data_IF_431029644140
#
_entry.id   IF_431029644140
#
_cell.length_a   1.000
_cell.length_b   1.000
_cell.length_c   1.000
_cell.angle_alpha   90.00
_cell.angle_beta   90.00
_cell.angle_gamma   90.00
#
_symmetry.space_group_name_H-M   'P 1'
#
loop_
_entity.id
_entity.type
_entity.pdbx_description
1 polymer ?
#
# COMPACT_ATOMS: atom_id res chain seq x y z
N UNK A 1 3.74 4.27 -21.42
CA UNK A 1 2.83 5.58 -21.27
C UNK A 1 3.57 6.19 -20.66
N UNK A 2 3.82 7.84 -21.23
CA UNK A 2 4.45 8.98 -21.13
C UNK A 2 3.17 9.43 -20.27
N UNK A 3 3.51 10.08 -18.79
CA UNK A 3 2.87 10.74 -17.97
C UNK A 3 3.33 12.25 -17.93
N UNK A 4 2.92 13.56 -18.91
CA UNK A 4 3.34 14.82 -18.42
C UNK A 4 2.54 15.15 -17.45
N UNK A 5 3.52 15.21 -15.91
CA UNK A 5 2.46 16.25 -14.76
C UNK A 5 2.44 17.68 -14.88
N UNK A 6 2.79 18.19 -16.15
CA UNK A 6 2.52 19.54 -16.25
C UNK A 6 1.10 19.58 -17.19
N UNK A 7 0.20 18.85 -17.92
CA UNK A 7 -1.03 18.74 -18.25
C UNK A 7 -1.60 18.35 -17.46
N UNK A 8 -1.21 18.33 -16.00
CA UNK A 8 -2.18 17.51 -15.17
C UNK A 8 -3.05 18.66 -14.26
N UNK A 9 -4.64 18.60 -14.58
CA UNK A 9 -5.52 19.99 -13.86
C UNK A 9 -5.08 19.88 -12.66
N UNK A 10 -4.60 18.77 -11.77
CA UNK A 10 -4.13 18.91 -10.14
C UNK A 10 -2.61 18.27 -9.92
N UNK A 11 -1.99 18.91 -9.89
CA UNK A 11 -1.21 18.01 -9.46
C UNK A 11 -0.44 17.39 -8.30
N UNK A 12 -1.20 18.00 -7.22
CA UNK A 12 -1.50 16.75 -5.84
C UNK A 12 -2.29 15.76 -6.17
N UNK A 13 -3.16 15.53 -6.79
CA UNK A 13 -4.24 14.65 -7.20
C UNK A 13 -3.30 13.76 -8.65
N UNK A 14 -2.53 14.01 -9.04
CA UNK A 14 -1.71 13.32 -9.85
C UNK A 14 -0.13 12.58 -9.17
N UNK A 15 0.08 13.78 -8.52
CA UNK A 15 1.02 13.19 -7.82
C UNK A 15 1.05 11.94 -6.39
N UNK A 16 -0.17 12.07 -6.30
CA UNK A 16 -0.83 10.53 -4.73
C UNK A 16 -1.23 9.50 -6.02
N UNK A 17 -1.31 9.92 -6.66
CA UNK A 17 -1.94 8.26 -7.86
C UNK A 17 -0.65 8.18 -7.97
N UNK A 18 0.43 8.66 -8.73
CA UNK A 18 1.38 8.28 -9.10
C UNK A 18 2.54 7.92 -8.16
N UNK A 19 1.91 8.07 -6.99
CA UNK A 19 2.86 7.27 -5.97
C UNK A 19 2.37 6.01 -5.32
N UNK A 20 0.67 6.35 -5.42
CA UNK A 20 0.46 4.90 -5.15
C UNK A 20 0.45 3.60 -6.33
N UNK A 21 0.20 4.21 -7.53
CA UNK A 21 0.46 3.32 -8.37
C UNK A 21 1.87 2.93 -8.79
N UNK A 22 2.96 3.08 -8.22
CA UNK A 22 4.15 3.35 -7.88
C UNK A 22 4.59 1.77 -6.81
N UNK A 23 3.40 1.72 -6.10
CA UNK A 23 3.42 0.98 -4.62
C UNK A 23 3.13 -0.34 -5.39
N UNK A 24 1.52 -0.30 -6.08
CA UNK A 24 1.53 -1.64 -7.42
C UNK A 24 2.49 -2.13 -7.67
N UNK A 25 3.21 -1.15 -8.68
CA UNK A 25 5.18 -1.81 -9.63
C UNK A 25 5.33 -2.49 -8.70
N UNK A 26 6.30 -1.73 -7.19
CA UNK A 26 7.04 -2.36 -5.92
C UNK A 26 6.55 -3.70 -5.36
N UNK A 27 5.39 -3.81 -4.92
CA UNK A 27 4.73 -4.80 -4.12
C UNK A 27 4.05 -5.86 -4.85
N UNK A 28 3.71 -5.52 -6.71
CA UNK A 28 3.09 -6.83 -7.29
C UNK A 28 3.78 -7.00 -8.26
N UNK A 29 5.26 -6.68 -8.46
CA UNK A 29 6.13 -7.11 -9.50
C UNK A 29 6.71 -8.75 -9.62
N UNK A 30 7.11 -9.02 -10.41
CA UNK A 30 7.58 -10.89 -10.75
C UNK A 30 8.26 -11.28 -9.36
N UNK A 31 9.03 -10.57 -8.43
CA UNK A 31 10.03 -11.01 -7.48
C UNK A 31 9.24 -11.27 -6.23
N UNK A 32 7.89 -10.61 -6.16
CA UNK A 32 7.04 -10.47 -5.20
C UNK A 32 6.14 -11.97 -4.99
N UNK A 33 6.11 -12.93 -6.42
CA UNK A 33 5.49 -13.63 -6.45
C UNK A 33 6.44 -14.91 -6.71
N UNK A 34 5.62 -16.21 -6.05
CA UNK A 34 5.90 -17.44 -6.66
C UNK A 34 4.90 -18.31 -7.55
N UNK A 35 5.93 -18.68 -8.05
CA UNK A 35 5.25 -20.00 -9.37
C UNK A 35 4.86 -21.42 -8.64
N UNK A 36 4.79 -21.58 -7.44
CA UNK A 36 4.87 -22.85 -6.57
C UNK A 36 3.59 -22.31 -5.91
N UNK A 37 2.82 -23.59 -5.54
CA UNK A 37 1.60 -22.98 -4.74
C UNK A 37 2.34 -22.96 -3.38
N UNK A 38 1.92 -21.65 -3.07
CA UNK A 38 2.81 -21.12 -1.35
C UNK A 38 2.45 -22.07 -0.76
N UNK A 39 2.82 -22.42 0.27
CA UNK A 39 2.28 -23.03 1.70
C UNK A 39 1.22 -22.00 2.25
N UNK A 40 0.05 -23.28 2.35
CA UNK A 40 -1.09 -22.36 3.03
C UNK A 40 -0.75 -21.20 3.70
N UNK A 41 0.29 -20.71 4.45
CA UNK A 41 0.32 -19.85 4.77
C UNK A 41 0.97 -18.28 4.28
N UNK A 42 0.53 -18.33 3.02
CA UNK A 42 1.12 -17.26 2.09
C UNK A 42 -0.05 -16.58 1.83
N UNK A 43 -0.25 -15.08 1.31
CA UNK A 43 -1.36 -14.62 0.76
C UNK A 43 -1.40 -14.76 -0.52
N UNK A 44 -2.65 -15.80 -1.31
CA UNK A 44 -2.99 -15.69 -2.62
C UNK A 44 -3.73 -14.13 -2.91
N UNK A 45 -2.78 -13.75 -4.02
CA UNK A 45 -4.09 -12.71 -5.17
C UNK A 45 -4.86 -13.28 -5.94
N UNK A 46 -5.56 -12.71 -6.96
CA UNK A 46 -5.69 -13.12 -7.94
C UNK A 46 -5.02 -13.53 -8.89
N UNK A 47 -4.10 -13.16 -9.31
CA UNK A 47 -3.15 -13.44 -10.08
C UNK A 47 -2.18 -14.32 -9.52
N UNK A 48 -1.30 -14.62 -8.43
CA UNK A 48 -0.66 -15.27 -8.11
C UNK A 48 -0.76 -15.91 -6.56
N UNK A 49 0.17 -16.74 -6.07
CA UNK A 49 0.88 -16.97 -4.78
C UNK A 49 1.77 -15.70 -4.12
N UNK A 50 2.26 -14.68 -3.11
CA UNK A 50 3.12 -14.59 -2.93
C UNK A 50 4.13 -15.08 -2.24
N UNK A 51 5.42 -14.40 -2.91
CA UNK A 51 6.94 -15.30 -2.13
C UNK A 51 6.39 -15.16 -0.66
N UNK A 52 7.03 -16.12 0.50
CA UNK A 52 6.48 -15.72 1.43
C UNK A 52 7.49 -14.53 2.77
N UNK A 53 8.62 -14.11 1.88
CA UNK A 53 9.44 -12.76 2.13
C UNK A 53 8.94 -11.43 1.14
N UNK A 54 7.63 -11.87 0.52
CA UNK A 54 7.40 -10.38 -0.19
C UNK A 54 7.21 -9.54 1.00
N UNK A 55 7.22 -7.61 0.33
CA UNK A 55 6.16 -7.14 0.84
C UNK A 55 4.90 -7.67 1.46
N UNK A 56 4.19 -7.71 -0.01
CA UNK A 56 2.55 -7.88 -0.09
C UNK A 56 2.56 -8.93 1.32
N UNK A 57 3.25 -10.55 1.29
CA UNK A 57 2.89 -11.04 2.18
C UNK A 57 2.97 -10.94 3.36
N UNK A 58 4.47 -10.18 3.96
CA UNK A 58 4.72 -9.68 5.12
C UNK A 58 3.75 -8.87 5.82
N UNK A 59 2.96 -7.67 5.01
CA UNK A 59 2.04 -6.81 5.29
C UNK A 59 0.59 -7.45 5.45
N UNK A 60 0.60 -8.43 4.96
CA UNK A 60 -1.21 -8.88 4.87
C UNK A 60 -0.89 -10.10 6.24
N UNK A 61 0.18 -10.48 6.30
CA UNK A 61 0.50 -11.44 8.14
C UNK A 61 0.39 -10.96 9.27
N UNK A 62 0.76 -9.26 8.98
CA UNK A 62 1.09 -8.55 10.13
C UNK A 62 -0.46 -7.71 10.42
N UNK A 63 -1.25 -7.69 9.24
CA UNK A 63 -2.46 -6.38 9.11
C UNK A 63 -3.59 -7.25 9.06
N UNK A 64 -3.92 -7.90 7.98
CA UNK A 64 -4.91 -8.86 7.74
C UNK A 64 -5.31 -9.79 7.64
N UNK A 65 -4.81 -10.88 8.27
CA UNK A 65 -4.76 -12.18 9.00
C UNK A 65 -5.78 -12.30 10.03
N UNK A 66 -6.22 -11.53 10.89
CA UNK A 66 -7.65 -11.41 11.68
C UNK A 66 -8.76 -11.48 11.22
N UNK A 67 -8.51 -10.65 10.34
CA UNK A 67 -9.91 -9.89 9.75
C UNK A 67 -10.26 -10.17 8.38
N UNK A 68 -9.22 -11.04 7.48
CA UNK A 68 -9.46 -10.94 6.27
C UNK A 68 -10.16 -12.36 5.73
N UNK A 69 -10.90 -13.17 6.57
CA UNK A 69 -12.04 -13.84 6.35
C UNK A 69 -13.29 -13.14 6.55
N UNK A 70 -13.49 -12.25 7.46
CA UNK A 70 -14.43 -11.26 7.26
C UNK A 70 -14.67 -10.64 6.47
N UNK A 71 -13.60 -9.92 6.00
CA UNK A 71 -13.24 -8.77 4.70
C UNK A 71 -14.11 -9.75 3.40
N UNK A 72 -13.16 -11.12 3.31
CA UNK A 72 -13.76 -12.06 2.37
C UNK A 72 -15.45 -12.17 1.83
N UNK A 73 -16.36 -12.08 3.29
CA UNK A 73 -17.31 -12.30 2.74
C UNK A 73 -18.33 -10.64 3.00
N UNK A 74 -17.92 -9.57 3.17
CA UNK A 74 -18.47 -8.25 2.97
C UNK A 74 -17.30 -8.03 1.25
N UNK A 75 -16.74 -8.80 0.74
CA UNK A 75 -16.13 -8.48 -0.72
C UNK A 75 -16.91 -9.13 -1.67
N UNK A 76 -17.22 -10.25 -1.65
CA UNK A 76 -18.51 -11.00 -2.33
C UNK A 76 -19.49 -10.37 -2.28
N UNK A 77 -20.15 -10.05 -1.22
CA UNK A 77 -21.37 -9.37 -1.34
C UNK A 77 -21.40 -7.29 -1.44
N UNK A 78 -20.20 -7.17 -2.32
CA UNK A 78 -20.49 -6.26 -2.82
C UNK A 78 -20.60 -4.87 -1.56
N UNK A 79 -20.20 -5.19 -0.42
CA UNK A 79 -20.39 -4.15 0.97
C UNK A 79 -18.92 -3.98 1.39
N UNK A 80 -18.19 -3.65 0.58
CA UNK A 80 -16.99 -3.23 1.70
C UNK A 80 -16.98 -1.66 2.29
N UNK A 81 -17.68 -1.17 2.06
CA UNK A 81 -18.29 0.25 2.78
C UNK A 81 -18.32 -0.02 4.08
N UNK A 82 -19.32 -0.96 4.79
CA UNK A 82 -19.73 -1.79 5.68
C UNK A 82 -18.90 -1.85 6.55
N UNK A 83 -17.79 -2.92 5.81
CA UNK A 83 -16.14 -3.42 6.36
C UNK A 83 -15.57 -2.15 7.16
N UNK A 84 -15.09 -1.52 5.89
CA UNK A 84 -14.38 -0.31 6.75
C UNK A 84 -15.18 0.79 7.58
N UNK A 85 -16.37 0.18 7.56
CA UNK A 85 -16.91 1.46 8.56
C UNK A 85 -16.62 1.00 10.30
N UNK A 86 -17.18 -0.60 10.56
CA UNK A 86 -16.61 -1.38 11.35
C UNK A 86 -15.02 -1.45 11.61
N UNK A 87 -14.29 -1.54 10.77
CA UNK A 87 -13.03 -1.47 11.21
C UNK A 87 -11.96 0.02 10.82
N UNK A 88 -12.99 1.09 11.06
CA UNK A 88 -12.21 2.49 10.55
C UNK A 88 -10.58 2.92 11.11
N UNK A 89 -10.42 2.47 12.15
CA UNK A 89 -9.17 2.84 13.04
C UNK A 89 -8.03 1.79 12.04
N UNK A 90 -8.16 1.52 11.74
CA UNK A 90 -7.37 -0.54 10.74
C UNK A 90 -7.01 0.28 9.14
N UNK A 91 -7.46 1.05 9.16
CA UNK A 91 -7.38 2.15 7.24
C UNK A 91 -7.00 3.43 7.65
N UNK A 92 -6.07 3.27 6.96
CA UNK A 92 -5.75 5.14 6.18
C UNK A 92 -6.43 5.57 5.29
N UNK A 93 -7.51 5.53 4.73
CA UNK A 93 -8.35 5.92 3.81
C UNK A 93 -9.48 4.26 3.63
N UNK A 94 -11.03 4.75 3.21
CA UNK A 94 -11.97 3.32 2.59
C UNK A 94 -11.13 3.02 1.36
N UNK A 95 -10.45 3.45 0.73
CA UNK A 95 -10.37 2.81 -0.24
C UNK A 95 -8.93 1.93 -0.04
N UNK A 96 -8.01 2.52 0.84
CA UNK A 96 -7.76 0.99 1.69
C UNK A 96 -7.73 -0.28 1.66
N UNK A 97 -9.32 -0.01 2.48
CA UNK A 97 -9.82 -1.33 3.03
C UNK A 97 -10.35 -2.31 1.51
N UNK A 98 -9.62 -1.59 0.70
CA UNK A 98 -10.97 -2.12 -0.89
C UNK A 98 -10.05 -3.75 -0.78
N UNK A 99 -9.07 -3.99 -0.74
CA UNK A 99 -8.33 -5.04 -0.82
C UNK A 99 -6.81 -5.21 -0.28
N UNK A 100 -6.02 -6.07 -0.06
CA UNK A 100 -4.87 -5.80 0.82
C UNK A 100 -3.72 -5.09 0.11
N UNK A 101 -4.08 -5.34 -1.40
CA UNK A 101 -3.20 -4.67 -2.33
C UNK A 101 -2.94 -3.04 -1.86
N UNK A 102 -4.31 -2.62 -2.51
CA UNK A 102 -4.68 -1.61 -2.38
C UNK A 102 -4.06 -0.51 -0.55
N UNK A 103 -4.54 -1.40 0.49
CA UNK A 103 -3.97 -1.18 1.72
C UNK A 103 -2.41 -0.71 1.77
N UNK A 104 -1.38 -1.61 1.30
CA UNK A 104 -0.17 -1.33 0.85
C UNK A 104 0.34 -0.43 0.48
N UNK A 105 -0.43 -0.37 -1.03
CA UNK A 105 -0.25 0.86 -1.80
C UNK A 105 -0.59 2.18 -1.35
N UNK A 106 -1.95 2.20 -0.30
CA UNK A 106 -2.05 3.74 0.41
C UNK A 106 -1.20 3.69 1.35
N UNK A 107 -0.69 2.92 2.04
CA UNK A 107 0.05 2.81 3.23
C UNK A 107 1.77 3.86 3.37
N UNK A 108 1.72 3.05 1.71
CA UNK A 108 2.95 3.31 0.76
C UNK A 108 3.29 5.09 0.63
N UNK A 109 2.23 5.32 0.05
CA UNK A 109 1.61 6.75 -0.29
C UNK A 109 1.67 7.78 1.19
N UNK A 110 1.23 7.47 2.03
CA UNK A 110 0.88 8.05 3.45
C UNK A 110 2.73 7.93 3.93
N UNK A 111 3.20 6.98 3.91
CA UNK A 111 4.82 6.73 4.29
C UNK A 111 5.71 7.67 3.50
N UNK A 112 5.22 8.01 2.12
CA UNK A 112 6.24 8.69 1.44
C UNK A 112 5.95 10.48 1.79
N UNK A 113 4.30 10.59 2.17
CA UNK A 113 3.93 11.75 2.18
C UNK A 113 3.90 12.18 3.39
N UNK A 114 4.02 11.75 4.74
CA UNK A 114 3.54 12.03 5.96
C UNK A 114 5.22 12.39 6.82
N UNK A 115 4.81 12.74 8.09
CA UNK A 115 5.95 12.91 8.85
C UNK A 115 5.25 11.07 9.47
N UNK A 116 7.11 10.83 10.40
CA UNK A 116 7.10 9.40 11.29
C UNK A 116 5.64 9.48 12.06
N UNK A 117 4.88 8.77 11.74
CA UNK A 117 3.70 8.30 12.82
C UNK A 117 4.39 8.45 14.27
N UNK A 118 3.83 8.74 15.12
CA UNK A 118 4.06 8.85 17.12
C UNK A 118 3.07 7.88 17.72
N UNK A 119 2.25 7.65 17.37
CA UNK A 119 0.78 6.91 17.78
C UNK A 119 1.00 5.14 17.35
N UNK A 120 0.23 4.82 18.19
CA UNK A 120 0.08 2.93 18.03
C UNK A 120 -0.80 2.33 17.56
N UNK A 121 -1.82 3.40 16.60
CA UNK A 121 -3.17 2.70 15.86
C UNK A 121 -2.58 1.76 14.49
N UNK A 122 -3.44 0.98 14.19
CA UNK A 122 -2.94 -0.03 13.03
C UNK A 122 -2.86 0.26 11.97
N UNK A 123 -3.29 1.49 12.03
CA UNK A 123 -3.51 2.83 10.43
C UNK A 123 -1.64 3.34 10.32
N UNK A 124 -1.43 3.48 11.54
CA UNK A 124 0.19 4.12 11.90
C UNK A 124 1.17 3.68 11.75
N UNK A 125 0.95 1.81 12.24
CA UNK A 125 1.86 0.84 12.46
C UNK A 125 1.74 0.39 10.63
N UNK A 126 1.14 0.47 9.72
CA UNK A 126 1.20 0.32 8.33
C UNK A 126 1.89 1.02 8.03
N UNK A 127 2.01 2.55 8.48
CA UNK A 127 3.12 3.43 7.95
C UNK A 127 4.03 2.99 8.17
N UNK A 128 4.28 2.51 9.69
CA UNK A 128 5.62 2.02 10.49
C UNK A 128 6.29 0.65 9.47
N UNK A 129 5.62 0.38 8.70
CA UNK A 129 6.22 -1.20 8.42
C UNK A 129 7.27 -0.84 7.14
N UNK A 130 7.04 -0.05 6.16
CA UNK A 130 7.89 0.23 6.19
C UNK A 130 9.49 0.79 6.40
N UNK A 131 9.70 1.24 7.73
CA UNK A 131 10.65 1.65 8.19
C UNK A 131 11.77 0.37 8.76
N UNK A 132 11.14 -1.00 8.72
CA UNK A 132 11.51 -2.49 8.79
C UNK A 132 12.35 -2.55 7.78
N UNK A 133 12.68 -1.92 6.37
CA UNK A 133 13.40 -2.19 5.09
C UNK A 133 13.91 -0.93 4.81
N UNK A 134 15.69 -1.25 5.01
CA UNK A 134 16.62 0.04 4.76
C UNK A 134 16.20 0.40 3.13
N UNK A 135 16.08 -0.61 2.29
CA UNK A 135 15.63 0.32 0.85
C UNK A 135 14.53 1.30 0.20
N UNK A 136 13.47 1.02 1.46
CA UNK A 136 12.42 1.35 1.07
C UNK A 136 12.44 3.22 2.06
N UNK A 137 13.05 3.11 3.05
CA UNK A 137 13.36 4.48 3.84
C UNK A 137 14.39 5.30 2.41
N UNK A 138 15.77 4.72 1.74
CA UNK A 138 16.30 5.11 1.01
C UNK A 138 15.47 5.82 -0.06
N UNK A 139 14.68 5.04 -0.31
CA UNK A 139 13.63 5.17 -2.17
C UNK A 139 12.63 6.55 -1.15
N UNK A 140 12.13 6.55 -0.42
CA UNK A 140 11.46 7.44 0.25
C UNK A 140 11.74 8.90 0.08
N UNK A 141 13.29 8.63 0.70
CA UNK A 141 14.10 9.99 0.63
C UNK A 141 14.82 11.05 -0.80
N UNK A 142 14.56 9.46 -1.57
CA UNK A 142 15.22 10.11 -2.64
C UNK A 142 13.64 10.82 -3.55
N UNK A 143 12.38 9.87 -3.61
CA UNK A 143 11.51 10.50 -3.80
C UNK A 143 11.10 11.87 -3.31
N UNK A 144 11.08 12.05 -2.02
CA UNK A 144 11.06 13.45 -1.50
C UNK A 144 11.40 14.41 -2.25
N UNK A 145 13.02 14.18 -2.40
CA UNK A 145 14.49 14.92 -2.92
C UNK A 145 13.70 15.50 -4.06
N UNK A 146 13.29 14.71 -4.75
CA UNK A 146 12.84 14.62 -6.56
C UNK A 146 11.52 16.01 -6.33
N UNK A 147 10.41 15.43 -5.60
CA UNK A 147 9.55 15.85 -5.51
C UNK A 147 9.54 17.35 -5.07
N UNK A 148 10.67 17.98 -3.99
CA UNK A 148 10.87 19.11 -3.54
C UNK A 148 11.55 20.48 -4.55
N UNK A 149 12.61 19.13 -5.29
CA UNK A 149 12.78 19.83 -6.70
C UNK A 149 12.09 20.67 -7.66
N UNK A 150 11.28 19.23 -7.93
CA UNK A 150 10.05 19.58 -8.77
C UNK A 150 9.09 20.60 -8.66
N UNK A 151 8.39 20.94 -6.86
CA UNK A 151 7.68 21.82 -6.21
C UNK A 151 8.58 22.76 -6.69
N UNK A 152 9.97 23.20 -6.35
CA UNK A 152 10.54 24.58 -5.91
C UNK A 152 11.09 25.79 -6.82
N UNK A 153 11.35 24.37 -8.23
CA UNK A 153 11.77 25.04 -9.58
C UNK A 153 10.31 25.56 -10.42
N UNK A 154 9.18 25.32 -9.78
CA UNK A 154 8.01 26.53 -10.40
C UNK A 154 7.93 27.59 -8.89
#
# INVERSE_FOLDING_TARGET
>A
MEIDPADAGDKAELTYTLLHEYAHVLTLNNTQFTPHAGGGSTYQSEEAYTAEDSYLNLFYQRFWGDIYAEWEGYYDDDSVEDFYELHRDQFLTDYAATEPEEDIAESWLYFIISARPEGTSTAEQKIEFFYDFPEMVGLRDEIRNNLYTYLAEQ
#
